data_IF_407854934830
#
_entry.id   IF_407854934830
#
_cell.length_a   1.000
_cell.length_b   1.000
_cell.length_c   1.000
_cell.angle_alpha   90.00
_cell.angle_beta   90.00
_cell.angle_gamma   90.00
#
_symmetry.space_group_name_H-M   'P 1'
#
loop_
_entity.id
_entity.type
_entity.pdbx_description
1 polymer ?
#
# COMPACT_ATOMS: atom_id res chain seq x y z
N UNK A 1 39.74 -43.74 9.68
CA UNK A 1 40.12 -41.89 9.11
C UNK A 1 38.19 -41.61 8.68
N UNK A 2 37.57 -42.63 8.29
CA UNK A 2 36.44 -41.85 8.03
C UNK A 2 34.88 -41.73 8.93
N UNK A 3 35.07 -42.17 10.12
CA UNK A 3 34.12 -42.33 11.11
C UNK A 3 33.91 -40.28 11.56
N UNK A 4 34.93 -39.72 11.88
CA UNK A 4 34.84 -38.51 12.29
C UNK A 4 33.94 -37.39 11.16
N UNK A 5 34.45 -37.78 10.18
CA UNK A 5 33.90 -36.94 8.98
C UNK A 5 32.45 -36.96 8.73
N UNK A 6 31.80 -38.33 9.14
CA UNK A 6 30.45 -38.93 8.83
C UNK A 6 29.82 -37.71 9.98
N UNK A 7 30.19 -38.18 11.64
CA UNK A 7 29.42 -37.48 12.79
C UNK A 7 29.49 -36.11 12.16
N UNK A 8 30.77 -34.98 12.06
CA UNK A 8 30.29 -33.63 11.40
C UNK A 8 29.62 -33.56 10.04
N UNK A 9 29.35 -34.40 9.41
CA UNK A 9 28.50 -34.26 8.02
C UNK A 9 27.25 -34.43 9.12
N UNK A 10 26.47 -35.28 9.55
CA UNK A 10 25.44 -35.30 10.17
C UNK A 10 24.93 -34.35 11.32
N UNK A 11 26.21 -33.34 12.23
CA UNK A 11 25.69 -32.41 12.75
C UNK A 11 25.42 -31.38 12.04
N UNK A 12 26.45 -31.12 10.70
CA UNK A 12 25.98 -29.55 10.03
C UNK A 12 24.79 -29.91 9.27
N UNK A 13 24.32 -31.30 8.84
CA UNK A 13 22.82 -31.59 8.70
C UNK A 13 22.19 -31.82 9.47
N UNK A 14 21.93 -31.94 10.35
CA UNK A 14 21.26 -31.61 11.53
C UNK A 14 21.00 -29.62 11.65
N UNK A 15 21.66 -29.25 12.09
CA UNK A 15 21.85 -27.88 12.47
C UNK A 15 21.32 -27.12 11.46
N UNK A 16 21.96 -27.63 9.86
CA UNK A 16 21.18 -26.78 9.13
C UNK A 16 19.48 -26.93 8.73
N UNK A 17 19.32 -28.06 8.83
CA UNK A 17 17.81 -28.53 9.05
C UNK A 17 17.22 -27.98 10.35
N UNK A 18 17.59 -27.87 11.09
CA UNK A 18 17.00 -27.22 12.39
C UNK A 18 17.03 -25.70 12.30
N UNK A 19 18.12 -25.03 11.89
CA UNK A 19 18.08 -23.34 11.04
C UNK A 19 17.21 -22.75 10.22
N UNK A 20 16.94 -24.17 9.10
CA UNK A 20 15.46 -24.13 7.89
C UNK A 20 13.97 -24.36 8.65
N UNK A 21 14.26 -25.23 9.74
CA UNK A 21 12.77 -25.46 9.86
C UNK A 21 12.20 -24.31 10.90
N UNK A 22 13.24 -23.37 11.83
CA UNK A 22 13.21 -22.41 12.72
C UNK A 22 13.04 -21.49 11.70
N UNK A 23 13.49 -21.04 10.86
CA UNK A 23 13.44 -20.06 9.48
C UNK A 23 12.43 -20.17 9.23
N UNK A 24 11.86 -21.16 8.51
CA UNK A 24 10.49 -21.74 7.81
C UNK A 24 8.96 -21.05 8.96
N UNK A 25 9.34 -21.81 10.20
CA UNK A 25 8.49 -20.95 11.15
C UNK A 25 8.07 -20.42 11.53
N UNK A 26 9.40 -19.18 11.32
CA UNK A 26 8.94 -17.71 12.00
C UNK A 26 8.66 -16.87 10.75
N UNK A 27 9.00 -17.47 9.05
CA UNK A 27 8.51 -17.06 8.02
C UNK A 27 7.39 -17.39 8.36
N UNK A 28 6.21 -18.25 8.38
CA UNK A 28 4.96 -18.27 8.53
C UNK A 28 4.07 -17.26 9.21
N UNK A 29 4.83 -17.08 10.71
CA UNK A 29 4.01 -16.55 11.43
C UNK A 29 4.83 -15.00 11.21
N UNK A 30 5.20 -14.36 10.69
CA UNK A 30 5.36 -13.15 10.13
C UNK A 30 4.22 -12.63 9.01
N UNK A 31 4.24 -13.96 8.16
CA UNK A 31 3.30 -13.95 7.09
C UNK A 31 1.99 -13.61 7.32
N UNK A 32 1.59 -14.78 8.16
CA UNK A 32 0.24 -14.56 8.96
C UNK A 32 -0.04 -13.59 9.45
N UNK A 33 0.88 -12.76 10.45
CA UNK A 33 0.26 -11.39 11.15
C UNK A 33 0.66 -10.24 10.16
N UNK A 34 1.03 -10.26 9.14
CA UNK A 34 1.04 -8.94 7.76
C UNK A 34 -0.62 -9.43 7.36
N UNK A 35 -0.82 -11.03 7.57
CA UNK A 35 -2.23 -10.87 6.81
C UNK A 35 -3.48 -10.42 7.27
N UNK A 36 -3.25 -10.62 8.99
CA UNK A 36 -4.41 -9.99 9.20
C UNK A 36 -4.49 -8.37 9.53
N UNK A 37 -2.89 -7.95 9.81
CA UNK A 37 -2.81 -6.46 9.28
C UNK A 37 -3.58 -6.20 8.24
N UNK A 38 -3.61 -6.88 7.77
CA UNK A 38 -4.16 -6.32 5.78
C UNK A 38 -5.85 -6.40 5.91
N UNK A 39 -6.05 -7.68 6.74
CA UNK A 39 -8.27 -7.43 7.10
C UNK A 39 -8.14 -6.47 8.10
N UNK A 40 -7.92 -6.01 8.88
CA UNK A 40 -7.34 -5.00 9.94
C UNK A 40 -7.86 -4.05 9.69
N UNK A 41 -6.87 -3.14 8.52
CA UNK A 41 -6.85 -2.25 7.57
C UNK A 41 -7.92 -2.48 6.58
N UNK A 42 -8.22 -3.03 5.59
CA UNK A 42 -9.78 -2.91 5.06
C UNK A 42 -10.69 -2.86 5.77
N UNK A 43 -11.31 -2.95 6.94
CA UNK A 43 -11.93 -3.11 7.81
C UNK A 43 -11.79 -1.59 8.29
N UNK A 44 -11.08 -1.32 8.71
CA UNK A 44 -10.55 0.52 8.87
C UNK A 44 -11.42 0.95 7.87
N UNK A 45 -10.48 0.76 6.61
CA UNK A 45 -10.73 1.75 4.99
C UNK A 45 -12.60 1.47 5.22
N UNK A 46 -13.13 0.00 5.06
CA UNK A 46 -14.51 0.42 4.77
C UNK A 46 -15.31 1.62 5.45
N UNK A 47 -14.76 1.27 7.26
CA UNK A 47 -15.46 2.08 7.97
C UNK A 47 -15.04 3.62 7.61
N UNK A 48 -13.85 4.68 7.70
CA UNK A 48 -13.04 5.62 6.78
C UNK A 48 -14.30 6.25 5.21
N UNK A 49 -14.46 5.16 4.57
CA UNK A 49 -15.01 5.09 3.10
C UNK A 49 -17.05 5.26 3.66
N UNK A 50 -16.94 5.09 4.48
CA UNK A 50 -18.45 5.35 5.07
C UNK A 50 -18.75 6.66 5.68
N UNK A 51 -17.60 6.57 6.35
CA UNK A 51 -17.95 8.27 7.31
C UNK A 51 -17.74 9.47 5.79
N UNK A 52 -17.01 9.08 4.34
CA UNK A 52 -16.85 10.10 3.46
C UNK A 52 -18.02 10.25 2.94
N UNK A 53 -18.82 9.28 2.48
CA UNK A 53 -20.43 9.11 2.10
C UNK A 53 -21.09 9.94 3.02
N UNK A 54 -21.05 9.94 4.32
CA UNK A 54 -21.74 10.82 5.12
C UNK A 54 -21.49 12.21 5.16
N UNK A 55 -20.10 12.75 5.02
CA UNK A 55 -19.48 13.64 4.74
C UNK A 55 -20.00 14.66 3.55
N UNK A 56 -19.91 13.46 2.32
CA UNK A 56 -20.06 14.05 0.86
C UNK A 56 -22.11 14.53 1.18
N UNK A 57 -22.34 13.71 1.88
CA UNK A 57 -24.21 14.01 1.81
C UNK A 57 -24.11 15.05 2.75
N UNK A 58 -23.48 15.45 3.48
CA UNK A 58 -23.60 16.84 4.73
C UNK A 58 -23.40 18.12 4.01
N UNK A 59 -22.23 18.61 2.50
CA UNK A 59 -22.03 19.51 2.38
C UNK A 59 -23.47 20.00 1.58
N UNK A 60 -23.65 20.97 2.20
CA UNK A 60 -24.89 21.61 1.08
C UNK A 60 -24.58 23.37 0.26
N UNK A 61 -23.46 23.67 0.20
CA UNK A 61 -23.39 24.52 -1.05
C UNK A 61 -23.02 23.63 -2.27
N UNK A 62 -23.85 24.18 -3.25
CA UNK A 62 -23.67 23.82 -3.99
C UNK A 62 -22.23 23.60 -5.45
N UNK A 63 -21.89 24.66 -5.13
CA UNK A 63 -20.18 24.72 -5.78
C UNK A 63 -19.13 23.93 -5.17
N UNK A 64 -19.23 23.91 -4.40
CA UNK A 64 -18.31 22.89 -3.26
C UNK A 64 -18.41 21.23 -3.22
N UNK A 65 -20.18 21.16 -3.07
CA UNK A 65 -20.44 20.00 -3.77
C UNK A 65 -20.12 19.59 -5.00
N UNK A 66 -20.31 19.98 -6.00
CA UNK A 66 -19.74 19.79 -7.46
C UNK A 66 -18.28 19.23 -7.16
N UNK A 67 -17.65 20.02 -6.59
CA UNK A 67 -15.65 19.64 -6.32
C UNK A 67 -15.44 18.06 -5.37
N UNK A 68 -16.49 18.26 -4.40
CA UNK A 68 -16.75 17.21 -3.33
C UNK A 68 -16.63 15.65 -3.87
N UNK A 69 -17.93 15.63 -5.43
CA UNK A 69 -18.63 14.63 -6.02
C UNK A 69 -17.05 14.13 -7.07
N UNK A 70 -16.48 15.25 -7.96
CA UNK A 70 -15.12 15.12 -8.59
C UNK A 70 -13.92 15.01 -7.62
N UNK A 71 -13.64 14.51 -6.46
CA UNK A 71 -12.77 14.07 -5.62
C UNK A 71 -13.19 12.95 -5.39
N UNK A 72 -14.26 12.62 -4.79
CA UNK A 72 -14.69 11.07 -4.62
C UNK A 72 -14.39 9.97 -6.00
N UNK A 73 -15.14 10.68 -7.03
CA UNK A 73 -14.91 10.07 -8.35
C UNK A 73 -13.42 9.60 -8.48
N UNK A 74 -12.31 10.55 -8.17
CA UNK A 74 -11.02 10.33 -8.62
C UNK A 74 -10.39 9.52 -7.72
N UNK A 75 -11.03 9.60 -6.50
CA UNK A 75 -10.76 8.84 -5.01
C UNK A 75 -11.21 7.05 -5.57
N UNK A 76 -12.31 6.97 -5.89
CA UNK A 76 -12.90 5.54 -5.71
C UNK A 76 -12.09 5.13 -7.28
N UNK A 77 -11.65 5.92 -8.37
CA UNK A 77 -11.45 5.05 -9.65
C UNK A 77 -9.87 4.91 -8.92
N UNK A 78 -9.59 5.15 -8.71
CA UNK A 78 -7.50 5.12 -8.02
C UNK A 78 -7.68 3.69 -6.83
N UNK A 79 -8.96 3.43 -5.95
CA UNK A 79 -9.23 2.91 -5.23
C UNK A 79 -9.49 1.43 -5.86
N UNK A 80 -10.14 1.81 -7.02
CA UNK A 80 -10.70 0.25 -7.80
C UNK A 80 -9.02 0.08 -8.64
N UNK A 81 -8.42 0.97 -9.02
CA UNK A 81 -6.71 0.99 -9.30
C UNK A 81 -6.46 -0.57 -8.56
N UNK A 82 -6.02 0.27 -7.59
CA UNK A 82 -5.06 -0.72 -6.45
C UNK A 82 -5.92 -1.91 -6.06
N UNK A 83 -7.25 -2.10 -6.24
CA UNK A 83 -7.75 -3.25 -5.81
C UNK A 83 -7.47 -4.13 -7.42
N UNK A 84 -7.60 -4.18 -8.65
CA UNK A 84 -7.13 -4.47 -9.47
C UNK A 84 -6.03 -5.05 -9.82
N UNK A 85 -4.75 -4.39 -9.08
CA UNK A 85 -3.58 -4.21 -9.04
C UNK A 85 -3.12 -5.63 -8.23
N UNK A 86 -3.40 -5.76 -6.41
CA UNK A 86 -3.97 -6.49 -5.39
C UNK A 86 -4.14 -8.06 -6.25
N UNK A 87 -5.55 -7.81 -7.15
CA UNK A 87 -5.89 -9.00 -7.11
C UNK A 87 -4.67 -9.81 -8.82
N UNK A 88 -4.56 -8.72 -9.55
CA UNK A 88 -2.98 -9.10 -10.43
C UNK A 88 -2.16 -9.81 -9.85
N UNK A 89 -1.97 -9.23 -8.78
CA UNK A 89 -0.51 -9.81 -7.46
C UNK A 89 -0.74 -11.22 -7.66
N UNK A 90 -2.16 -11.38 -6.56
CA UNK A 90 -2.56 -12.22 -6.24
C UNK A 90 -2.65 -14.01 -7.62
N UNK A 91 -3.29 -13.48 -8.46
CA UNK A 91 -3.54 -14.23 -9.32
C UNK A 91 -4.42 -15.27 -9.03
N UNK A 92 -4.08 -16.73 -9.02
CA UNK A 92 -4.71 -17.82 -8.37
C UNK A 92 -4.57 -17.98 -6.79
N UNK A 93 -4.12 -17.80 -6.39
CA UNK A 93 -3.87 -18.19 -5.45
C UNK A 93 -5.18 -17.67 -4.15
N UNK A 94 -5.10 -18.40 -3.48
CA UNK A 94 -6.23 -18.31 -2.03
C UNK A 94 -5.93 -17.06 -1.30
N UNK A 95 -6.79 -15.87 -1.66
CA UNK A 95 -6.75 -14.62 -0.71
C UNK A 95 -6.38 -14.84 0.86
N UNK A 96 -6.80 -16.25 1.24
CA UNK A 96 -7.38 -16.02 2.82
C UNK A 96 -5.86 -17.21 3.41
N UNK A 97 -5.30 -17.11 2.54
CA UNK A 97 -4.22 -18.27 2.60
C UNK A 97 -2.80 -17.75 2.58
N UNK A 98 -2.64 -16.87 3.41
CA UNK A 98 -1.30 -15.96 4.12
C UNK A 98 0.01 -16.25 3.66
N UNK A 99 -0.19 -17.30 3.96
CA UNK A 99 1.65 -18.39 3.99
C UNK A 99 2.19 -18.82 2.96
N UNK A 100 0.91 -18.83 1.35
CA UNK A 100 1.62 -19.22 -0.01
C UNK A 100 2.29 -17.59 -0.49
N UNK A 101 2.11 -16.65 -0.04
CA UNK A 101 2.54 -15.59 -0.23
C UNK A 101 3.68 -14.58 0.11
N UNK A 102 4.50 -15.67 0.64
CA UNK A 102 5.79 -15.44 1.37
C UNK A 102 7.01 -14.81 0.12
N UNK A 103 6.91 -15.40 -1.07
CA UNK A 103 7.71 -15.21 -2.14
C UNK A 103 7.22 -14.16 -2.49
N UNK A 104 8.50 -13.38 -3.14
CA UNK A 104 8.65 -12.10 -3.44
C UNK A 104 7.66 -11.36 -4.45
N UNK A 105 7.30 -10.10 -4.54
CA UNK A 105 6.07 -9.43 -5.64
C UNK A 105 7.27 -9.32 -7.40
N UNK A 106 7.25 -9.82 -7.73
CA UNK A 106 7.47 -9.73 -9.07
C UNK A 106 7.29 -8.84 -10.08
N UNK A 107 5.59 -8.44 -10.13
CA UNK A 107 5.00 -7.47 -10.74
C UNK A 107 5.65 -6.52 -11.22
N UNK A 108 6.18 -5.45 -9.91
CA UNK A 108 6.69 -4.20 -10.43
C UNK A 108 8.07 -4.07 -10.70
N UNK A 109 8.97 -5.29 -10.78
CA UNK A 109 9.97 -5.23 -11.44
C UNK A 109 10.22 -6.21 -12.56
N UNK A 110 11.44 -5.98 -13.47
CA UNK A 110 11.81 -6.77 -14.53
C UNK A 110 13.26 -7.25 -14.16
N UNK A 111 14.24 -7.56 -14.85
CA UNK A 111 15.64 -7.65 -14.41
C UNK A 111 16.49 -6.33 -14.34
N UNK A 112 16.61 -5.35 -15.23
CA UNK A 112 16.96 -4.26 -15.12
C UNK A 112 15.93 -3.14 -14.63
N UNK A 113 15.03 -3.45 -13.82
CA UNK A 113 14.52 -1.96 -13.02
C UNK A 113 13.08 -2.48 -13.22
N UNK A 114 12.21 -1.01 -12.76
CA UNK A 114 10.95 -1.57 -12.91
C UNK A 114 10.10 -2.00 -14.00
N UNK A 115 9.17 -3.09 -13.83
CA UNK A 115 8.43 -3.55 -15.27
C UNK A 115 7.74 -2.43 -15.91
N UNK A 116 7.01 -2.45 -17.19
CA UNK A 116 5.89 -1.34 -17.46
C UNK A 116 5.15 -0.98 -16.59
N UNK A 117 4.39 -2.42 -15.61
CA UNK A 117 3.58 -2.00 -14.58
C UNK A 117 3.93 -1.22 -13.45
N UNK A 118 5.21 -1.79 -12.78
CA UNK A 118 6.15 -0.79 -11.85
C UNK A 118 5.84 0.70 -12.30
N UNK A 119 6.16 0.99 -14.09
CA UNK A 119 6.02 2.29 -13.93
C UNK A 119 4.53 2.79 -14.34
N UNK A 120 3.77 2.36 -14.48
CA UNK A 120 2.55 2.80 -14.65
C UNK A 120 2.07 2.91 -13.43
N UNK A 121 2.38 1.82 -11.89
CA UNK A 121 1.88 2.04 -10.69
C UNK A 121 2.37 3.25 -10.42
N UNK A 122 3.67 3.79 -10.65
CA UNK A 122 4.17 5.20 -9.77
C UNK A 122 3.43 6.41 -10.64
N UNK A 123 3.17 6.27 -12.18
CA UNK A 123 2.59 7.05 -12.79
C UNK A 123 0.85 7.63 -12.27
N UNK A 124 0.48 6.40 -11.97
CA UNK A 124 -1.04 6.64 -11.66
C UNK A 124 -0.81 7.21 -10.24
N UNK A 125 0.05 6.96 -8.97
CA UNK A 125 -0.11 7.74 -7.70
C UNK A 125 0.20 9.31 -8.13
N UNK A 126 1.26 9.58 -8.79
CA UNK A 126 1.47 10.87 -9.41
C UNK A 126 0.48 11.45 -10.08
N UNK A 127 -0.02 11.27 -11.24
CA UNK A 127 -1.57 11.62 -11.15
C UNK A 127 -2.55 11.78 -10.64
N UNK A 128 -2.54 10.90 -9.74
CA UNK A 128 -3.60 10.72 -8.61
C UNK A 128 -3.93 12.01 -8.08
N UNK A 129 -2.18 12.60 -7.73
CA UNK A 129 -1.48 13.99 -6.31
C UNK A 129 -1.96 15.17 -7.06
N UNK A 130 -1.14 14.67 -8.48
CA UNK A 130 -1.59 16.39 -9.38
C UNK A 130 -3.10 16.71 -9.79
N UNK A 131 -4.11 15.79 -9.84
CA UNK A 131 -5.69 16.03 -10.23
C UNK A 131 -5.93 16.47 -8.32
N UNK A 132 -5.43 15.79 -7.56
CA UNK A 132 -6.09 15.89 -6.06
C UNK A 132 -5.27 17.76 -5.81
N UNK A 133 -4.15 18.21 -6.00
CA UNK A 133 -4.00 19.46 -5.75
C UNK A 133 -4.65 20.33 -6.82
N UNK A 134 -4.78 19.82 -8.24
CA UNK A 134 -5.71 21.15 -8.91
C UNK A 134 -7.12 21.54 -8.28
N UNK A 135 -7.57 20.62 -7.51
CA UNK A 135 -8.61 20.76 -7.05
C UNK A 135 -8.72 21.23 -5.62
N UNK A 136 -7.52 20.84 -4.46
CA UNK A 136 -7.78 21.52 -3.44
C UNK A 136 -7.27 23.21 -3.01
N UNK A 137 -7.60 23.77 -2.78
CA UNK A 137 -7.05 25.24 -2.56
C UNK A 137 -6.54 25.46 -1.57
N UNK A 138 -6.46 25.07 0.04
CA UNK A 138 -5.73 25.38 0.94
C UNK A 138 -4.42 24.70 1.06
N UNK A 139 -3.58 25.47 1.53
CA UNK A 139 -2.26 25.09 1.44
C UNK A 139 -1.92 23.46 2.66
N UNK A 140 -2.65 23.60 3.76
CA UNK A 140 -2.40 22.55 4.38
C UNK A 140 -2.71 21.59 3.82
N UNK A 141 -4.30 21.37 3.40
CA UNK A 141 -4.32 20.34 2.25
C UNK A 141 -3.84 19.76 1.29
N UNK A 142 -2.76 20.54 0.68
CA UNK A 142 -1.81 20.49 -0.58
C UNK A 142 -0.34 19.93 0.18
N UNK A 143 0.04 20.34 1.54
CA UNK A 143 0.75 19.66 2.25
C UNK A 143 0.81 18.34 2.51
N UNK A 144 -0.54 18.08 3.05
CA UNK A 144 -1.06 16.90 3.22
C UNK A 144 -0.61 15.98 2.38
N UNK A 145 -1.76 16.37 1.41
CA UNK A 145 -1.53 15.49 -0.23
C UNK A 145 -0.29 15.11 -0.82
N UNK A 146 0.61 16.07 -1.04
CA UNK A 146 1.99 16.19 -1.04
C UNK A 146 3.22 15.01 0.07
N UNK A 147 2.81 14.88 1.59
CA UNK A 147 3.50 13.95 2.15
C UNK A 147 3.06 12.83 1.76
N UNK A 148 1.97 12.50 1.15
CA UNK A 148 1.23 10.94 1.35
C UNK A 148 1.81 10.46 -0.06
N UNK A 149 1.04 11.36 -0.82
CA UNK A 149 1.43 11.03 -2.32
C UNK A 149 2.96 11.57 -3.22
N UNK A 150 3.84 11.06 -1.94
CA UNK A 150 5.31 11.51 -2.94
C UNK A 150 5.85 9.98 -3.17
N UNK A 151 6.43 10.05 -4.55
CA UNK A 151 7.10 8.96 -5.13
C UNK A 151 8.84 9.05 -5.30
N UNK A 152 9.28 10.20 -4.86
CA UNK A 152 10.44 10.74 -5.23
C UNK A 152 11.49 9.92 -4.45
N UNK A 153 12.50 10.07 -4.62
CA UNK A 153 14.02 8.97 -4.46
C UNK A 153 13.63 9.33 -2.49
N UNK A 154 14.28 7.98 -1.88
CA UNK A 154 14.29 8.36 -0.55
C UNK A 154 15.48 7.75 -0.29
N UNK A 155 15.70 8.17 0.99
CA UNK A 155 17.14 7.67 1.52
C UNK A 155 17.20 6.49 2.72
N UNK A 156 18.37 5.80 2.20
CA UNK A 156 18.25 4.43 3.19
C UNK A 156 18.97 4.77 4.58
N UNK A 157 18.53 3.84 5.52
CA UNK A 157 19.68 4.42 6.90
C UNK A 157 20.96 4.66 6.85
N UNK A 158 21.68 4.08 5.65
CA UNK A 158 22.79 4.55 5.44
C UNK A 158 23.02 5.45 4.14
N UNK A 159 22.26 6.48 3.80
CA UNK A 159 22.25 8.02 3.28
C UNK A 159 22.43 7.37 1.85
N UNK A 160 22.06 5.99 1.51
CA UNK A 160 21.83 5.95 -0.14
C UNK A 160 20.58 6.52 -0.33
N UNK A 161 20.66 7.08 -1.97
CA UNK A 161 19.39 7.24 -2.51
C UNK A 161 19.02 5.75 -3.15
N UNK A 162 17.69 5.45 -3.17
CA UNK A 162 16.61 4.64 -3.66
C UNK A 162 15.79 5.15 -4.32
N UNK A 163 15.44 4.50 -5.61
CA UNK A 163 14.16 4.82 -6.30
C UNK A 163 12.92 4.58 -5.55
N UNK A 164 12.11 5.45 -5.22
CA UNK A 164 10.35 5.11 -4.18
C UNK A 164 10.07 3.28 -4.29
N UNK A 165 9.84 3.10 -5.61
CA UNK A 165 9.41 1.54 -5.93
C UNK A 165 10.03 0.95 -5.29
N UNK A 166 11.67 1.00 -5.51
CA UNK A 166 12.30 -0.28 -5.02
C UNK A 166 12.34 -0.31 -3.58
N UNK A 167 12.47 0.84 -2.78
CA UNK A 167 12.70 0.94 -1.66
C UNK A 167 11.19 0.32 -0.78
N UNK A 168 9.95 0.61 -1.42
CA UNK A 168 8.74 -0.10 -1.08
C UNK A 168 8.28 -1.19 -1.54
N UNK A 169 9.07 -1.77 -2.67
CA UNK A 169 8.28 -3.07 -3.12
C UNK A 169 9.44 -3.92 -3.70
N UNK A 170 10.65 -3.54 -3.51
CA UNK A 170 11.48 -4.59 -4.60
C UNK A 170 12.21 -5.37 -3.00
N UNK A 171 12.06 -7.01 -3.41
CA UNK A 171 12.08 -8.23 -2.52
C UNK A 171 11.18 -7.87 -1.64
N UNK A 172 10.12 -7.22 -1.13
CA UNK A 172 9.06 -7.83 -0.26
C UNK A 172 8.59 -9.04 -0.73
N UNK A 173 7.55 -9.58 0.45
CA UNK A 173 6.62 -10.63 -0.17
C UNK A 173 6.09 -10.07 -0.05
N UNK A 174 5.23 -11.01 -0.90
CA UNK A 174 3.83 -10.53 -1.95
C UNK A 174 2.35 -10.39 -0.81
N UNK A 175 2.72 -11.09 0.51
CA UNK A 175 1.75 -10.58 1.52
C UNK A 175 2.12 -8.89 1.90
N UNK A 176 3.21 -8.61 2.01
CA UNK A 176 3.77 -7.14 2.86
C UNK A 176 3.29 -6.42 1.63
N UNK A 177 3.82 -6.44 0.07
CA UNK A 177 3.32 -6.03 -0.97
C UNK A 177 1.55 -5.24 -0.41
N UNK A 178 0.87 -6.43 -0.59
CA UNK A 178 -0.44 -6.41 -0.26
C UNK A 178 -0.86 -5.73 0.38
N UNK A 179 -0.68 -5.45 1.66
CA UNK A 179 -0.95 -4.75 3.11
C UNK A 179 -0.56 -3.16 2.49
N UNK A 180 0.70 -3.25 1.79
CA UNK A 180 1.13 -1.81 1.79
C UNK A 180 0.05 -0.92 0.48
N UNK A 181 -0.05 -1.85 -0.18
CA UNK A 181 -1.33 -1.14 -1.28
C UNK A 181 -2.75 -0.61 -0.30
N UNK A 182 -3.26 -1.83 0.52
CA UNK A 182 -4.51 -1.85 1.35
C UNK A 182 -4.20 -0.46 2.43
N UNK A 183 -2.93 -0.08 2.95
CA UNK A 183 -2.68 0.70 3.63
C UNK A 183 -2.55 2.08 2.57
N UNK A 184 -2.09 2.54 1.59
CA UNK A 184 -2.60 3.04 0.63
C UNK A 184 -3.91 4.04 0.43
N UNK A 185 -4.77 2.46 -0.09
CA UNK A 185 -6.52 2.59 -0.04
C UNK A 185 -6.61 3.39 1.16
N UNK A 186 -5.83 3.27 2.51
CA UNK A 186 -6.61 3.83 3.65
C UNK A 186 -6.15 5.23 3.49
N UNK A 187 -4.95 5.46 3.34
CA UNK A 187 -4.36 7.04 3.45
C UNK A 187 -5.05 7.76 2.22
N UNK A 188 -5.13 7.24 0.99
CA UNK A 188 -5.97 8.51 -0.07
C UNK A 188 -7.41 8.49 0.84
N UNK A 189 -7.82 7.37 1.47
CA UNK A 189 -9.75 7.50 1.99
C UNK A 189 -9.84 8.28 3.24
N UNK A 190 -8.60 8.66 3.95
CA UNK A 190 -7.97 9.67 4.33
C UNK A 190 -7.98 11.32 4.12
N UNK A 191 -7.19 10.96 3.15
CA UNK A 191 -7.08 12.46 2.54
C UNK A 191 -8.66 12.48 2.21
N UNK A 192 -9.41 11.67 1.32
CA UNK A 192 -10.52 12.00 0.98
C UNK A 192 -11.49 12.66 1.97
N UNK A 193 -11.29 12.45 3.55
CA UNK A 193 -12.12 12.83 4.41
C UNK A 193 -11.42 13.87 5.19
N UNK A 194 -10.42 14.57 4.47
CA UNK A 194 -9.45 15.89 5.11
C UNK A 194 -10.12 16.91 4.52
N UNK A 195 -10.72 16.62 3.09
CA UNK A 195 -10.84 17.46 1.93
C UNK A 195 -12.70 17.75 2.23
N UNK A 196 -13.12 16.67 2.23
CA UNK A 196 -14.63 16.65 2.11
C UNK A 196 -14.73 17.55 3.62
N UNK A 197 -13.88 17.51 4.75
CA UNK A 197 -14.46 18.46 6.17
C UNK A 197 -14.30 19.87 5.60
N UNK A 198 -13.21 19.76 4.79
CA UNK A 198 -12.97 21.42 4.65
C UNK A 198 -14.04 22.05 3.79
N UNK A 199 -14.28 20.88 2.97
CA UNK A 199 -15.35 21.81 1.83
C UNK A 199 -16.73 22.29 3.08
N UNK A 200 -16.89 20.92 3.84
CA UNK A 200 -18.42 20.98 4.89
C UNK A 200 -18.22 22.50 5.95
N UNK A 201 -17.04 22.53 6.60
CA UNK A 201 -16.66 23.68 6.72
C UNK A 201 -17.09 25.13 6.47
N UNK A 202 -16.37 25.24 5.02
CA UNK A 202 -16.58 26.17 3.96
C UNK A 202 -18.12 26.06 4.29
N UNK A 203 -18.84 25.37 3.51
CA UNK A 203 -20.44 25.43 3.28
C UNK A 203 -21.21 26.13 4.23
N UNK A 204 -20.78 25.74 5.93
CA UNK A 204 -20.93 26.76 7.23
C UNK A 204 -20.92 27.92 7.34
N UNK A 205 -19.56 28.06 7.04
CA UNK A 205 -19.36 29.68 7.01
C UNK A 205 -20.18 31.06 5.79
N UNK A 206 -20.41 30.30 4.26
CA UNK A 206 -21.26 30.81 3.74
C UNK A 206 -22.56 30.78 3.54
N UNK A 207 -23.29 30.24 4.94
CA UNK A 207 -24.76 30.04 5.06
C UNK A 207 -24.90 31.27 6.29
#
# INVERSE_FOLDING_TARGET
MKKPLLIILLLLIFIISGISFLVIKSSRDVVSTFGKMDKALQHKNYSVQKNNDSLLKAISNEELLVKAYQVDSIITGFREYIESVKQEMLGKKNPKNYELMDKPNTMFFAENGPSKKGKEFVAEIDKLREKLLGIVETPKLKTRINSILITEEVYDRNGRRKKWLDYNFKGFPLVVSITKLTQMQSDISSIESDILLDYLKKSEEWN
#
